data_IF_462332989057
#
_entry.id   IF_462332989057
#
_cell.length_a   1.000
_cell.length_b   1.000
_cell.length_c   1.000
_cell.angle_alpha   90.00
_cell.angle_beta   90.00
_cell.angle_gamma   90.00
#
_symmetry.space_group_name_H-M   'P 1'
#
loop_
_entity.id
_entity.type
_entity.pdbx_description
1 polymer ?
#
# COMPACT_ATOMS: atom_id res chain seq x y z
N UNK A 1 -7.16 8.07 -4.64
CA UNK A 1 -5.70 8.52 -5.07
C UNK A 1 -6.47 9.74 -6.27
N UNK A 2 -5.88 10.69 -6.76
CA UNK A 2 -6.87 11.75 -7.40
C UNK A 2 -7.89 11.63 -8.24
N UNK A 3 -8.79 11.81 -8.79
CA UNK A 3 -10.02 12.03 -9.00
C UNK A 3 -11.23 10.91 -8.38
N UNK A 4 -10.51 9.80 -8.24
CA UNK A 4 -11.02 8.56 -7.94
C UNK A 4 -11.46 8.89 -6.07
N UNK A 5 -10.34 9.58 -5.31
CA UNK A 5 -10.61 9.52 -3.85
C UNK A 5 -11.79 9.84 -3.67
N UNK A 6 -12.61 11.03 -4.48
CA UNK A 6 -13.90 11.59 -3.89
C UNK A 6 -14.85 10.39 -4.16
N UNK A 7 -15.12 9.79 -5.30
CA UNK A 7 -15.91 8.56 -5.68
C UNK A 7 -15.39 7.60 -4.53
N UNK A 8 -14.07 7.46 -4.55
CA UNK A 8 -14.20 6.18 -3.10
C UNK A 8 -14.49 7.02 -1.57
N UNK A 9 -14.62 7.79 -0.96
CA UNK A 9 -14.92 8.31 -0.10
C UNK A 9 -16.26 8.60 -0.45
N UNK A 10 -16.88 8.72 -1.69
CA UNK A 10 -18.39 8.74 -1.52
C UNK A 10 -19.16 7.56 -1.02
N UNK A 11 -18.26 6.49 -1.95
CA UNK A 11 -19.13 4.93 -1.70
C UNK A 11 -18.72 4.28 0.07
N UNK A 12 -18.67 5.22 0.76
CA UNK A 12 -18.11 4.47 2.12
C UNK A 12 -19.34 4.85 2.83
N UNK A 13 -20.37 3.08 3.62
CA UNK A 13 -21.07 3.87 4.43
C UNK A 13 -21.09 4.93 5.75
N UNK A 14 -22.26 5.12 6.45
CA UNK A 14 -22.19 6.32 7.56
C UNK A 14 -21.50 5.49 8.43
N UNK A 15 -20.28 6.39 9.16
CA UNK A 15 -19.44 5.87 9.94
C UNK A 15 -18.24 5.82 9.37
N UNK A 16 -18.09 5.35 8.30
CA UNK A 16 -16.45 4.80 7.76
C UNK A 16 -15.80 5.49 8.05
N UNK A 17 -13.82 4.69 7.30
CA UNK A 17 -13.19 5.40 7.72
C UNK A 17 -12.29 4.97 6.61
N UNK A 18 -11.97 6.11 5.63
CA UNK A 18 -10.70 6.32 4.36
C UNK A 18 -9.65 6.52 4.81
N UNK A 19 -8.98 5.00 4.56
CA UNK A 19 -7.35 5.37 4.66
C UNK A 19 -6.83 5.52 4.10
N UNK A 20 -5.54 6.85 3.85
CA UNK A 20 -4.82 7.49 2.56
C UNK A 20 -3.59 6.95 3.22
N UNK A 21 -2.86 6.39 2.15
CA UNK A 21 -1.95 5.51 2.61
C UNK A 21 -0.69 5.96 1.16
N UNK A 22 -1.25 6.69 0.56
CA UNK A 22 -0.24 7.46 -0.77
C UNK A 22 -1.33 7.83 -1.67
N UNK A 23 -0.16 8.45 -2.72
CA UNK A 23 -0.72 9.57 -4.06
C UNK A 23 -0.08 8.59 -5.07
N UNK A 24 -0.54 7.62 -5.51
CA UNK A 24 -0.34 6.80 -6.92
C UNK A 24 -0.70 7.23 -8.35
N UNK A 25 -1.67 8.00 -8.14
CA UNK A 25 -2.14 9.18 -9.41
C UNK A 25 -1.21 10.61 -9.42
N UNK A 26 -0.19 10.64 -9.10
CA UNK A 26 0.57 11.44 -8.41
C UNK A 26 0.16 13.39 -8.11
N UNK A 27 -1.15 13.35 -8.17
CA UNK A 27 -1.21 14.53 -7.57
C UNK A 27 -2.03 13.89 -6.69
N UNK A 28 -2.45 15.36 -5.00
CA UNK A 28 -2.81 15.57 -3.96
C UNK A 28 -4.41 15.66 -3.81
N UNK A 29 -5.10 14.72 -3.76
CA UNK A 29 -6.62 14.58 -3.55
C UNK A 29 -7.04 16.02 -3.14
N UNK A 30 -7.81 16.72 -3.35
CA UNK A 30 -9.11 17.52 -2.64
C UNK A 30 -10.74 17.14 -2.19
N UNK A 31 -10.80 16.48 -0.93
CA UNK A 31 -11.94 15.97 -0.65
C UNK A 31 -13.19 17.30 -0.31
N UNK A 32 -14.22 17.75 -0.77
CA UNK A 32 -15.24 18.19 -0.31
C UNK A 32 -15.74 17.65 1.16
N UNK A 33 -15.36 18.83 2.08
CA UNK A 33 -15.48 18.57 3.69
C UNK A 33 -17.06 18.28 3.82
N UNK A 34 -18.50 18.30 3.04
CA UNK A 34 -19.65 17.86 3.36
C UNK A 34 -19.64 16.54 3.73
N UNK A 35 -18.81 15.97 2.40
CA UNK A 35 -18.64 14.04 2.43
C UNK A 35 -18.85 13.70 3.60
N UNK A 36 -17.48 14.40 4.43
CA UNK A 36 -16.94 13.10 6.11
C UNK A 36 -18.22 14.37 7.01
N UNK A 37 -19.10 15.38 6.80
CA UNK A 37 -19.85 15.55 7.97
C UNK A 37 -21.06 14.87 7.61
N UNK A 38 -22.01 14.97 6.28
CA UNK A 38 -22.78 14.37 6.02
C UNK A 38 -23.28 12.72 6.57
N UNK A 39 -21.83 12.06 6.17
CA UNK A 39 -21.26 10.55 6.16
C UNK A 39 -20.90 10.29 7.85
N UNK A 40 -21.01 11.17 8.70
CA UNK A 40 -20.40 11.03 10.11
C UNK A 40 -19.02 10.22 9.95
N UNK A 41 -18.52 10.71 8.82
CA UNK A 41 -16.78 9.91 8.32
C UNK A 41 -15.82 10.41 8.86
N UNK A 42 -14.58 9.53 8.73
CA UNK A 42 -13.49 9.91 9.24
C UNK A 42 -12.19 9.69 7.99
N UNK A 43 -11.61 10.17 7.55
CA UNK A 43 -10.42 10.53 6.66
C UNK A 43 -8.85 10.49 7.71
N UNK A 44 -8.41 8.63 7.77
CA UNK A 44 -7.41 8.46 8.39
C UNK A 44 -5.92 8.17 7.54
N UNK A 45 -4.91 9.01 8.11
CA UNK A 45 -3.55 8.98 7.28
C UNK A 45 -3.24 7.58 8.03
N UNK A 46 -2.49 6.74 6.89
CA UNK A 46 -1.95 5.96 7.28
C UNK A 46 -0.67 5.13 6.80
N UNK A 47 0.82 6.20 7.90
CA UNK A 47 2.06 6.19 7.15
C UNK A 47 2.67 4.94 7.84
N UNK A 48 3.18 4.30 7.05
CA UNK A 48 4.02 3.03 7.44
C UNK A 48 5.57 3.51 8.11
N UNK A 49 6.16 4.51 7.23
CA UNK A 49 7.55 4.80 6.88
C UNK A 49 7.65 5.78 8.66
N UNK A 50 6.67 6.47 8.87
CA UNK A 50 6.69 7.12 10.48
C UNK A 50 6.50 6.18 11.65
N UNK A 51 5.33 5.31 11.40
CA UNK A 51 4.75 4.42 12.40
C UNK A 51 6.07 3.43 12.66
N UNK A 52 6.62 2.91 11.94
CA UNK A 52 7.68 1.67 12.24
C UNK A 52 8.43 1.83 13.31
N UNK A 53 9.11 3.76 13.17
CA UNK A 53 9.91 4.28 13.81
C UNK A 53 9.18 4.97 15.33
N UNK A 54 8.09 4.99 15.06
CA UNK A 54 7.43 5.62 16.52
C UNK A 54 6.47 4.40 17.19
N UNK A 55 6.41 3.63 16.85
CA UNK A 55 5.82 2.19 17.40
C UNK A 55 6.57 1.01 17.20
N UNK A 56 7.82 1.08 17.43
CA UNK A 56 8.93 -0.30 16.89
C UNK A 56 8.03 -1.25 17.78
N UNK A 57 7.55 -1.66 19.15
CA UNK A 57 6.87 -2.25 19.64
C UNK A 57 5.37 -3.12 18.92
N UNK A 58 4.49 -2.00 18.59
CA UNK A 58 3.38 -2.55 17.67
C UNK A 58 3.94 -2.90 16.25
N UNK A 59 5.25 -2.74 15.50
CA UNK A 59 5.42 -2.68 14.27
C UNK A 59 6.12 -4.36 14.33
N UNK A 60 6.66 -4.85 15.77
CA UNK A 60 6.89 -6.37 16.22
C UNK A 60 6.06 -6.99 16.40
N UNK A 61 4.80 -7.01 16.88
CA UNK A 61 3.70 -7.71 16.85
C UNK A 61 2.93 -7.79 15.39
N UNK A 62 3.07 -6.54 14.67
CA UNK A 62 2.22 -7.32 13.31
C UNK A 62 3.20 -7.32 12.25
N UNK A 63 4.32 -7.60 12.52
CA UNK A 63 5.41 -8.54 11.67
C UNK A 63 5.36 -9.64 12.18
N UNK A 64 4.60 -10.34 13.43
CA UNK A 64 4.62 -11.67 13.71
C UNK A 64 3.66 -12.16 13.32
N UNK A 65 2.07 -11.61 13.05
CA UNK A 65 0.98 -11.76 12.60
C UNK A 65 1.39 -11.94 11.20
N UNK A 66 1.99 -10.95 10.48
CA UNK A 66 1.97 -10.86 9.03
C UNK A 66 2.59 -12.45 8.67
N UNK A 67 3.91 -12.73 9.32
CA UNK A 67 4.28 -14.19 9.04
C UNK A 67 3.64 -15.37 9.47
N UNK A 68 2.86 -15.09 10.48
CA UNK A 68 1.78 -16.19 10.93
C UNK A 68 0.75 -16.71 9.23
N UNK A 69 0.47 -15.63 9.26
CA UNK A 69 -0.41 -15.66 8.27
C UNK A 69 0.12 -16.09 7.07
N UNK A 70 1.61 -15.48 6.49
CA UNK A 70 2.76 -16.47 5.74
C UNK A 70 2.80 -17.68 5.58
N UNK A 71 2.84 -18.39 6.74
CA UNK A 71 3.50 -19.94 7.13
C UNK A 71 2.08 -20.25 7.12
N UNK A 72 1.17 -19.78 7.57
CA UNK A 72 -0.52 -20.76 7.43
C UNK A 72 -1.21 -20.73 6.05
N UNK A 73 0.11 -20.04 5.10
CA UNK A 73 -0.61 -20.16 3.55
C UNK A 73 -1.84 -19.63 3.02
N UNK A 74 -2.14 -18.78 4.51
CA UNK A 74 -3.46 -17.66 4.47
C UNK A 74 -3.29 -16.60 3.17
N UNK A 75 -2.00 -15.50 3.76
CA UNK A 75 -1.10 -14.83 2.63
C UNK A 75 0.17 -15.54 1.71
N UNK A 76 -0.31 -15.53 0.56
CA UNK A 76 0.68 -16.01 -0.67
C UNK A 76 1.21 -14.76 -1.60
N UNK A 77 2.15 -14.29 -1.46
CA UNK A 77 2.54 -13.08 -2.19
C UNK A 77 2.66 -13.14 -3.60
N UNK A 78 1.88 -12.57 -4.25
CA UNK A 78 2.45 -13.35 -5.87
C UNK A 78 3.92 -12.44 -6.16
N UNK A 79 4.93 -13.68 -6.78
CA UNK A 79 6.39 -13.01 -7.26
C UNK A 79 5.92 -12.93 -8.64
N UNK A 80 6.12 -11.70 -9.28
CA UNK A 80 6.08 -11.57 -10.80
C UNK A 80 7.18 -12.33 -11.61
N UNK A 81 7.89 -11.81 -11.01
CA UNK A 81 9.56 -12.23 -11.61
C UNK A 81 10.86 -12.03 -10.70
N UNK A 82 11.58 -13.05 -10.51
CA UNK A 82 12.53 -12.65 -9.87
C UNK A 82 14.24 -12.41 -11.16
N UNK A 83 14.90 -11.93 -10.72
CA UNK A 83 15.84 -10.92 -11.56
C UNK A 83 17.26 -11.19 -11.04
N UNK A 84 18.60 -11.64 -11.26
CA UNK A 84 19.57 -11.79 -10.63
C UNK A 84 19.96 -10.56 -10.41
N UNK A 85 21.43 -10.05 -9.77
CA UNK A 85 21.78 -9.20 -9.20
C UNK A 85 22.10 -8.03 -10.52
N UNK A 86 22.74 -8.74 -11.47
CA UNK A 86 23.69 -8.10 -12.51
C UNK A 86 22.33 -7.55 -13.41
N UNK A 87 21.07 -8.05 -13.62
CA UNK A 87 20.16 -7.54 -14.47
C UNK A 87 19.05 -6.66 -13.59
N UNK A 88 19.70 -6.13 -12.17
CA UNK A 88 18.83 -5.03 -11.58
C UNK A 88 18.59 -3.85 -12.79
N UNK A 89 19.37 -3.50 -13.21
CA UNK A 89 18.77 -2.40 -14.23
C UNK A 89 17.41 -2.59 -15.34
N UNK A 90 17.61 -3.84 -15.39
CA UNK A 90 16.07 -4.54 -16.03
C UNK A 90 15.17 -4.20 -15.41
N UNK A 91 15.43 -4.99 -14.17
CA UNK A 91 14.39 -5.08 -13.59
C UNK A 91 13.82 -3.64 -12.79
N UNK A 92 14.21 -2.80 -13.12
CA UNK A 92 13.93 -1.44 -12.69
C UNK A 92 13.43 -0.87 -14.09
N UNK A 93 13.86 -1.08 -15.17
CA UNK A 93 13.08 -0.65 -16.36
C UNK A 93 11.46 -1.46 -16.42
N UNK A 94 11.27 -2.89 -16.17
CA UNK A 94 10.17 -3.35 -15.90
C UNK A 94 9.42 -2.73 -15.67
N UNK A 95 9.68 -2.07 -13.90
CA UNK A 95 8.81 -1.94 -12.87
C UNK A 95 8.50 -0.29 -13.81
N UNK A 96 9.28 0.42 -14.01
CA UNK A 96 8.66 1.87 -14.93
C UNK A 96 8.09 1.73 -15.82
N UNK A 97 8.28 0.66 -16.88
CA UNK A 97 7.37 0.24 -17.74
C UNK A 97 5.98 0.06 -17.45
N UNK A 98 5.98 -0.03 -16.61
CA UNK A 98 4.18 -1.17 -15.94
C UNK A 98 3.88 -2.60 -16.70
N UNK A 99 5.51 -3.06 -17.06
CA UNK A 99 5.72 -4.57 -17.10
C UNK A 99 5.13 -5.79 -15.87
N UNK A 100 5.46 -5.21 -14.71
CA UNK A 100 5.25 -6.34 -13.73
C UNK A 100 4.03 -5.90 -13.32
N UNK A 101 3.10 -6.80 -13.10
CA UNK A 101 1.79 -7.23 -12.28
C UNK A 101 2.34 -7.88 -11.18
N UNK A 102 2.64 -7.11 -9.76
CA UNK A 102 2.94 -7.29 -8.81
C UNK A 102 4.43 -7.06 -8.31
N UNK A 103 5.25 -8.17 -7.58
CA UNK A 103 6.23 -8.03 -6.86
C UNK A 103 7.49 -8.76 -7.76
N UNK A 104 8.56 -7.91 -8.11
CA UNK A 104 9.97 -7.89 -8.70
C UNK A 104 10.67 -8.19 -7.30
N UNK A 105 11.74 -9.38 -7.75
CA UNK A 105 12.57 -9.88 -6.39
C UNK A 105 13.86 -10.14 -7.52
N UNK A 106 15.00 -8.72 -6.41
CA UNK A 106 16.25 -9.58 -6.97
C UNK A 106 17.37 -10.56 -6.17
N UNK A 107 17.86 -11.25 -6.61
CA UNK A 107 18.33 -12.00 -6.05
C UNK A 107 19.94 -12.08 -5.73
N UNK A 108 20.51 -11.73 -4.72
CA UNK A 108 22.11 -11.30 -4.28
C UNK A 108 22.93 -11.78 -4.89
N UNK A 109 22.76 -13.72 -5.12
CA UNK A 109 23.90 -14.45 -5.52
C UNK A 109 23.27 -15.10 -6.26
N UNK A 110 23.18 -15.30 -7.60
CA UNK A 110 23.00 -16.48 -8.10
C UNK A 110 23.44 -17.87 -8.05
#
# INVERSE_FOLDING_TARGET
>A
GGPYTELAFRSIAWEGRHLVIGFAAGEIPKLPLNLPLLKTASLVGAFWGAFVQRDPKRTREHMQELFALYLSKKVRPPITKTYPLEQAAQALRDVMERRVKGKVVILPRG
#
